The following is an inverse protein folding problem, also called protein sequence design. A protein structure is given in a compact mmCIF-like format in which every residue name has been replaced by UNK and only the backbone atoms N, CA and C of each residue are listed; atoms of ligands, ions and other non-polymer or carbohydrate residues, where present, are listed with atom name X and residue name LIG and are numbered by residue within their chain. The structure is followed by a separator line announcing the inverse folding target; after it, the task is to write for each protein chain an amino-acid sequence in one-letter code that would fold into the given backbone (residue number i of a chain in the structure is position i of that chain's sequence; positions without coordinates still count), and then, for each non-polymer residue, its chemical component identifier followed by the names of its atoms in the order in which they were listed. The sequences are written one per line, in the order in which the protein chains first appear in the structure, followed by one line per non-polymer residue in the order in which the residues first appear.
data_IF_586205286527
#
_entry.id   IF_586205286527
#
_cell.length_a   1.000
_cell.length_b   1.000
_cell.length_c   1.000
_cell.angle_alpha   90.00
_cell.angle_beta   90.00
_cell.angle_gamma   90.00
#
_symmetry.space_group_name_H-M   'P 1'
#
loop_
_entity.id
_entity.type
_entity.pdbx_description
1 polymer ?
#
# COMPACT_ATOMS: atom_id res chain seq x y z
N UNK A 1 -8.23 -5.76 15.43
CA UNK A 1 -7.20 -7.02 14.03
C UNK A 1 -5.64 -5.84 15.04
N UNK A 2 -4.61 -6.14 14.99
CA UNK A 2 -3.57 -5.43 14.78
C UNK A 2 -2.53 -5.12 13.30
N UNK A 3 -3.52 -4.13 12.60
CA UNK A 3 -3.68 -4.08 11.46
C UNK A 3 -2.30 -3.82 10.90
N UNK A 4 -1.40 -3.03 11.63
CA UNK A 4 0.28 -3.01 11.46
C UNK A 4 1.22 -4.44 11.42
N UNK A 5 0.53 -5.25 11.99
CA UNK A 5 1.50 -6.57 12.56
C UNK A 5 1.15 -7.72 11.42
N UNK A 6 -0.35 -7.58 10.84
CA UNK A 6 -0.97 -8.33 9.60
C UNK A 6 -0.57 -8.25 8.69
N UNK A 7 0.09 -6.88 8.03
CA UNK A 7 1.07 -5.94 7.16
C UNK A 7 2.35 -6.54 7.12
N UNK A 8 2.71 -6.09 8.18
CA UNK A 8 4.04 -6.66 8.61
C UNK A 8 4.13 -8.26 8.50
N UNK A 9 3.73 -9.33 8.73
CA UNK A 9 3.34 -10.17 8.18
C UNK A 9 3.25 -10.99 7.09
N UNK A 10 1.87 -9.92 6.87
CA UNK A 10 1.89 -10.80 5.34
C UNK A 10 3.16 -10.02 3.99
N UNK A 11 3.57 -8.55 4.20
CA UNK A 11 4.56 -8.20 3.18
C UNK A 11 5.64 -8.09 3.75
N UNK A 12 5.75 -9.77 4.00
CA UNK A 12 7.43 -9.80 4.71
C UNK A 12 8.38 -9.85 3.76
N UNK A 13 9.28 -9.13 4.59
CA UNK A 13 10.65 -8.30 3.22
C UNK A 13 11.02 -7.51 2.88
N UNK A 14 9.24 -7.19 2.47
CA UNK A 14 9.20 -5.51 2.02
C UNK A 14 10.40 -5.01 1.93
N UNK A 15 10.77 -4.73 3.99
CA UNK A 15 11.74 -3.72 3.87
C UNK A 15 13.21 -4.02 3.38
N UNK A 16 13.02 -5.45 3.61
CA UNK A 16 14.87 -5.81 3.31
C UNK A 16 15.17 -5.68 1.77
N UNK A 17 14.23 -6.28 0.79
CA UNK A 17 13.91 -6.68 -1.05
C UNK A 17 14.27 -5.34 -1.37
N UNK A 18 13.38 -4.21 -0.79
CA UNK A 18 13.19 -2.65 -1.42
C UNK A 18 13.46 -1.69 -0.46
N UNK A 19 14.23 -2.11 0.65
CA UNK A 19 14.87 -0.78 1.44
C UNK A 19 13.27 0.21 1.83
N UNK A 20 12.55 -0.40 2.22
CA UNK A 20 10.82 0.13 2.56
C UNK A 20 11.45 0.17 4.34
N UNK A 21 10.32 0.97 4.64
CA UNK A 21 10.11 0.97 6.25
C UNK A 21 8.59 1.46 6.65
N UNK A 22 8.43 -0.11 7.31
CA UNK A 22 7.41 -0.02 7.55
C UNK A 22 6.67 0.90 8.65
N UNK A 23 5.80 2.04 8.58
CA UNK A 23 5.61 3.15 9.43
C UNK A 23 4.14 3.07 9.81
N UNK A 24 3.49 3.48 11.38
CA UNK A 24 2.54 3.25 11.34
C UNK A 24 1.40 4.79 11.03
N UNK A 25 0.41 4.88 9.80
CA UNK A 25 -0.24 6.43 10.15
C UNK A 25 -1.27 6.59 11.15
N UNK A 26 -1.96 5.34 11.11
CA UNK A 26 -2.96 5.26 12.79
C UNK A 26 -3.09 3.67 12.79
N UNK A 27 -4.41 3.56 13.41
CA UNK A 27 -5.01 2.04 14.08
C UNK A 27 -5.48 1.36 12.54
N UNK A 28 -5.83 2.02 11.17
CA UNK A 28 -6.30 1.42 10.01
C UNK A 28 -5.47 1.88 9.15
N UNK A 29 -4.32 2.56 8.99
CA UNK A 29 -3.57 2.55 7.68
C UNK A 29 -2.46 2.84 8.05
N UNK A 30 -1.47 1.69 7.65
CA UNK A 30 0.05 1.99 7.73
C UNK A 30 0.85 2.44 6.23
N UNK A 31 2.02 2.77 5.80
CA UNK A 31 2.53 3.18 4.94
C UNK A 31 4.11 2.35 4.84
N UNK A 32 4.55 2.09 3.82
CA UNK A 32 5.68 1.47 3.50
C UNK A 32 6.31 2.63 2.67
N UNK A 33 7.52 3.38 3.47
CA UNK A 33 8.38 4.47 3.26
C UNK A 33 9.77 4.33 2.38
N UNK A 34 9.99 4.37 1.03
CA UNK A 34 10.78 4.34 0.44
C UNK A 34 11.20 6.07 0.45
N UNK A 35 12.49 6.08 -0.44
CA UNK A 35 13.58 7.42 -1.17
C UNK A 35 12.37 8.57 -0.50
N UNK A 36 11.92 8.66 -1.86
CA UNK A 36 11.33 9.94 -2.47
C UNK A 36 9.29 9.45 -2.72
N UNK A 37 8.96 8.38 -2.04
CA UNK A 37 7.75 7.52 -2.55
C UNK A 37 7.22 6.80 -1.07
N UNK A 38 6.32 6.38 -0.87
CA UNK A 38 4.89 6.04 -0.04
C UNK A 38 4.14 4.63 -0.50
N UNK A 39 3.71 3.55 -0.42
CA UNK A 39 2.81 2.92 -0.37
C UNK A 39 1.95 2.77 0.63
N UNK A 40 0.80 3.74 0.45
CA UNK A 40 -0.08 3.09 1.79
C UNK A 40 -1.00 1.95 1.55
N UNK A 41 -1.34 1.82 2.97
CA UNK A 41 -2.45 0.51 2.75
C UNK A 41 -3.35 0.75 3.99
N UNK A 42 -4.73 1.01 3.51
CA UNK A 42 -5.57 1.26 4.49
C UNK A 42 -6.28 0.14 4.47
N UNK A 43 -7.06 0.14 5.53
CA UNK A 43 -8.29 -1.02 5.63
C UNK A 43 -10.03 -0.22 6.25
N UNK A 44 -10.93 -0.70 5.58
CA UNK A 44 -12.36 -0.32 6.37
C UNK A 44 -13.29 -1.19 6.08
N UNK A 45 -14.02 -1.22 6.05
CA UNK A 45 -15.83 -2.23 5.92
C UNK A 45 -15.64 -2.80 4.61
N UNK A 46 -15.25 -1.91 3.60
CA UNK A 46 -15.50 -1.90 1.88
C UNK A 46 -14.09 -2.37 1.40
N UNK A 47 -12.78 -2.63 2.56
CA UNK A 47 -12.04 -3.48 2.41
C UNK A 47 -10.90 -2.87 2.52
N UNK A 48 -9.71 -3.45 1.47
CA UNK A 48 -8.34 -2.48 1.54
C UNK A 48 -8.25 -1.65 0.41
N UNK A 49 -7.85 -0.22 1.07
CA UNK A 49 -7.71 0.56 -0.11
C UNK A 49 -5.88 0.62 -0.35
N UNK A 50 -5.09 1.15 -1.59
CA UNK A 50 -4.04 1.12 -1.89
C UNK A 50 -3.90 2.58 -2.49
N UNK A 51 -2.68 3.04 -1.82
CA UNK A 51 -2.66 4.90 -1.89
C UNK A 51 -0.93 4.41 -2.32
N UNK A 52 -0.33 5.10 -3.55
CA UNK A 52 0.90 5.66 -3.83
C UNK A 52 1.38 7.31 -3.70
N UNK A 53 2.35 7.15 -2.76
CA UNK A 53 2.68 8.84 -2.15
C UNK A 53 4.06 9.14 -3.27
N UNK A 54 3.64 10.37 -3.50
CA UNK A 54 5.04 10.63 -4.78
C UNK A 54 5.69 12.32 -3.72
N UNK A 55 6.54 12.53 -3.13
CA UNK A 55 6.90 13.35 -2.96
C UNK A 55 7.85 14.36 -4.41
N UNK A 56 7.45 15.02 -4.88
CA UNK A 56 8.28 16.16 -5.78
C UNK A 56 8.62 17.71 -5.19
N UNK A 57 9.38 17.95 -5.75
CA UNK A 57 9.48 19.69 -5.47
C UNK A 57 9.20 20.03 -4.02
N UNK A 58 9.35 19.16 -2.88
CA UNK A 58 8.42 19.44 -1.95
C UNK A 58 6.89 19.70 -1.70
N UNK A 59 6.13 18.97 -2.97
CA UNK A 59 4.68 18.31 -2.45
C UNK A 59 4.55 17.26 -2.66
N UNK A 60 3.91 16.55 -1.52
CA UNK A 60 3.47 15.18 -1.46
C UNK A 60 1.93 15.57 -2.13
N UNK A 61 2.02 14.19 -3.15
CA UNK A 61 0.95 14.02 -4.27
C UNK A 61 0.26 12.42 -3.32
N UNK A 62 -1.04 12.08 -3.51
CA UNK A 62 -1.83 11.06 -3.27
C UNK A 62 -2.30 10.39 -4.68
N UNK A 63 -1.68 9.07 -4.51
CA UNK A 63 -2.81 8.51 -6.06
C UNK A 63 -3.65 7.21 -5.87
N UNK A 64 -4.56 7.24 -5.72
CA UNK A 64 -5.37 5.88 -5.50
C UNK A 64 -4.67 4.51 -6.86
N UNK A 65 -4.52 3.43 -6.14
CA UNK A 65 -4.19 2.22 -6.81
C UNK A 65 -5.33 1.36 -7.16
N UNK A 66 -6.59 1.25 -6.50
CA UNK A 66 -7.35 0.46 -7.00
C UNK A 66 -7.72 0.50 -8.30
N UNK A 67 -7.78 1.20 -8.86
CA UNK A 67 -8.18 0.86 -10.33
C UNK A 67 -6.96 0.28 -11.61
N UNK A 68 -5.85 0.59 -10.83
CA UNK A 68 -4.70 -0.05 -11.58
C UNK A 68 -4.71 -1.36 -11.06
N UNK A 69 -5.03 -1.74 -9.63
CA UNK A 69 -4.91 -2.98 -9.31
C UNK A 69 -5.83 -4.25 -9.68
N UNK A 70 -7.06 -3.12 -9.57
CA UNK A 70 -8.06 -4.43 -9.80
C UNK A 70 -8.25 -4.69 -11.62
N UNK A 71 -7.06 -4.09 -12.46
CA UNK A 71 -7.42 -4.10 -14.06
C UNK A 71 -6.07 -5.09 -14.23
N UNK A 72 -5.30 -5.42 -13.40
CA UNK A 72 -4.42 -6.28 -13.73
C UNK A 72 -4.38 -7.37 -12.58
N UNK A 73 -5.23 -7.66 -11.87
CA UNK A 73 -5.50 -8.51 -10.69
C UNK A 73 -5.86 -9.89 -11.48
N UNK A 74 -5.35 -11.22 -11.56
CA UNK A 74 -5.73 -12.49 -12.27
C UNK A 74 -6.48 -13.47 -11.44
N UNK A 75 -6.34 -14.47 -11.97
CA UNK A 75 -6.88 -15.73 -10.84
C UNK A 75 -5.64 -15.85 -10.49
N UNK A 76 -4.31 -15.70 -10.62
CA UNK A 76 -3.37 -16.74 -9.99
C UNK A 76 -3.30 -15.50 -8.43
N UNK A 77 -3.62 -14.36 -8.50
CA UNK A 77 -3.73 -13.68 -7.12
C UNK A 77 -4.47 -14.54 -6.43
N UNK A 78 -5.53 -14.82 -6.60
CA UNK A 78 -6.58 -15.16 -5.84
C UNK A 78 -6.47 -16.91 -5.38
N UNK A 79 -5.43 -17.63 -5.69
CA UNK A 79 -5.32 -18.94 -5.97
C UNK A 79 -5.14 -19.40 -4.95
N UNK A 80 -5.97 -20.43 -3.98
CA UNK A 80 -5.68 -21.10 -2.65
C UNK A 80 -6.25 -19.96 -1.67
N UNK A 81 -6.94 -18.68 -1.95
CA UNK A 81 -7.58 -18.10 -0.89
C UNK A 81 -8.90 -18.31 -0.68
N UNK A 82 -9.35 -19.41 0.12
CA UNK A 82 -10.60 -19.49 1.32
C UNK A 82 -11.65 -18.30 1.26
N UNK A 83 -12.89 -18.31 1.07
CA UNK A 83 -14.58 -17.63 1.25
C UNK A 83 -14.33 -17.01 2.96
N UNK A 84 -13.92 -15.97 2.92
CA UNK A 84 -14.23 -14.59 4.32
C UNK A 84 -15.43 -15.32 4.80
N UNK A 85 -15.80 -15.19 5.77
CA UNK A 85 -16.73 -15.36 6.42
C UNK A 85 -17.26 -14.34 8.15
N UNK A 86 -15.75 -13.66 7.90
CA UNK A 86 -16.18 -12.34 8.85
C UNK A 86 -15.16 -10.98 8.04
N UNK A 87 -15.26 -9.59 8.65
CA UNK A 87 -14.62 -9.14 8.21
C UNK A 87 -13.05 -8.53 8.19
N UNK A 88 -12.54 -9.76 8.91
CA UNK A 88 -11.03 -9.65 9.41
C UNK A 88 -10.51 -10.77 8.40
N UNK A 89 -11.17 -11.92 8.18
CA UNK A 89 -10.47 -12.71 7.00
C UNK A 89 -10.73 -11.88 5.60
N UNK A 90 -12.14 -11.63 5.47
CA UNK A 90 -11.96 -10.23 4.40
C UNK A 90 -10.62 -9.87 3.87
N UNK A 91 -10.26 -8.61 5.01
CA UNK A 91 -9.10 -7.86 4.95
C UNK A 91 -7.89 -8.47 4.83
N UNK A 92 -7.71 -9.79 5.53
CA UNK A 92 -6.70 -10.29 5.53
C UNK A 92 -6.05 -11.36 3.95
N UNK A 93 -7.25 -11.93 3.58
CA UNK A 93 -7.65 -12.38 2.10
C UNK A 93 -6.70 -11.16 0.91
N UNK A 94 -7.77 -9.71 1.19
CA UNK A 94 -7.23 -8.58 0.37
C UNK A 94 -6.25 -8.23 0.51
N UNK A 95 -5.34 -8.46 1.45
CA UNK A 95 -3.63 -7.87 1.86
C UNK A 95 -3.18 -9.01 1.37
N UNK A 96 -3.42 -10.57 1.12
CA UNK A 96 -3.14 -11.57 0.67
C UNK A 96 -3.10 -11.48 -0.98
N UNK A 97 -3.57 -10.83 -1.79
CA UNK A 97 -3.98 -10.17 -3.04
C UNK A 97 -3.58 -9.17 -3.35
N UNK A 98 -3.00 -8.05 -2.85
CA UNK A 98 -2.48 -7.03 -2.94
C UNK A 98 -1.00 -7.11 -3.37
N UNK A 99 -0.72 -8.32 -2.03
CA UNK A 99 1.08 -8.30 -1.85
C UNK A 99 1.42 -9.22 -2.99
N UNK A 100 0.37 -10.13 -3.81
CA UNK A 100 0.87 -11.15 -4.87
C UNK A 100 0.22 -9.91 -6.16
N UNK A 101 -0.31 -9.03 -6.16
CA UNK A 101 -0.68 -7.96 -7.21
C UNK A 101 0.74 -7.42 -7.26
N UNK A 102 1.65 -6.87 -6.07
CA UNK A 102 2.63 -6.30 -5.95
C UNK A 102 3.75 -6.94 -6.91
N UNK A 103 4.05 -7.88 -6.34
CA UNK A 103 4.95 -8.72 -6.66
C UNK A 103 4.60 -9.56 -8.11
N UNK A 104 3.73 -9.58 -8.71
CA UNK A 104 3.46 -10.02 -9.70
C UNK A 104 3.41 -8.77 -10.98
N UNK A 105 2.92 -7.88 -10.80
CA UNK A 105 2.43 -7.01 -11.67
C UNK A 105 2.78 -5.48 -11.48
N UNK A 106 3.78 -5.06 -10.27
CA UNK A 106 3.69 -3.98 -9.84
C UNK A 106 4.86 -3.78 -9.13
N UNK A 107 6.34 -4.24 -9.70
CA UNK A 107 7.46 -3.95 -8.58
C UNK A 107 7.94 -2.92 -8.72
N UNK A 108 7.68 -2.77 -9.71
CA UNK A 108 8.36 -0.58 -10.24
C UNK A 108 7.73 -0.19 -9.15
N UNK A 109 6.63 0.10 -8.78
CA UNK A 109 6.18 0.39 -7.70
C UNK A 109 6.94 0.45 -6.07
N UNK A 110 7.19 -0.56 -6.25
CA UNK A 110 7.83 -0.94 -5.05
C UNK A 110 9.48 -0.68 -4.96
N UNK A 111 9.74 -0.02 -5.99
CA UNK A 111 11.08 0.72 -6.29
C UNK A 111 11.18 2.39 -6.51
N UNK A 112 10.11 2.82 -6.48
CA UNK A 112 9.96 4.53 -6.14
C UNK A 112 9.32 4.80 -7.80
N UNK A 113 9.23 3.65 -9.07
CA UNK A 113 8.75 4.34 -10.18
C UNK A 113 7.56 4.90 -10.32
N UNK A 114 7.42 5.57 -11.13
CA UNK A 114 5.78 5.73 -11.71
C UNK A 114 5.45 5.56 -13.06
N UNK A 115 3.78 4.71 -12.49
CA UNK A 115 3.50 4.25 -13.51
C UNK A 115 2.99 4.58 -14.53
N UNK A 116 2.63 4.95 -15.89
CA UNK A 116 1.67 5.36 -16.43
C UNK A 116 0.16 4.94 -16.00
N UNK A 117 -0.41 6.04 -16.04
CA UNK A 117 -1.94 5.61 -15.73
C UNK A 117 -2.33 5.67 -14.30
N UNK A 118 -1.38 6.57 -13.35
CA UNK A 118 -1.68 6.61 -12.06
C UNK A 118 -3.34 7.21 -12.10
N UNK A 119 -4.41 7.06 -11.13
CA UNK A 119 -5.22 7.11 -11.07
C UNK A 119 -5.67 8.93 -10.48
N UNK A 120 -6.50 9.55 -10.46
CA UNK A 120 -6.49 10.75 -10.04
C UNK A 120 -5.88 10.89 -8.88
N UNK A 121 -5.28 12.39 -9.08
CA UNK A 121 -4.51 12.88 -7.33
C UNK A 121 -5.74 13.02 -6.22
N UNK A 122 -5.40 12.06 -5.37
CA UNK A 122 -6.52 12.60 -4.46
C UNK A 122 -5.66 13.54 -3.30
N UNK A 123 -6.91 13.56 -2.09
CA UNK A 123 -6.66 14.94 -1.06
C UNK A 123 -5.82 13.72 -0.13
N UNK A 124 -4.81 14.71 0.36
CA UNK A 124 -4.08 13.88 1.09
C UNK A 124 -4.57 14.42 2.49
N UNK A 125 -4.62 13.71 3.45
CA UNK A 125 -5.04 14.75 5.13
C UNK A 125 -3.81 14.81 5.53
N UNK A 126 -4.35 16.23 6.65
CA UNK A 126 -3.47 16.43 7.28
C UNK A 126 -2.08 15.66 8.43
N UNK A 127 -2.99 14.34 8.74
CA UNK A 127 -2.28 13.36 9.30
C UNK A 127 -1.11 12.57 8.56
N UNK A 128 -1.69 11.96 6.97
CA UNK A 128 -0.64 11.75 6.41
C UNK A 128 0.07 12.15 6.10
N UNK A 129 0.08 13.18 5.19
CA UNK A 129 0.94 14.64 5.19
C UNK A 129 1.97 14.71 6.15
N UNK A 130 1.80 15.01 7.50
CA UNK A 130 2.63 15.28 8.43
C UNK A 130 3.69 13.93 8.91
N UNK A 131 3.07 12.72 8.27
CA UNK A 131 3.71 11.72 8.60
C UNK A 131 4.86 11.35 7.65
N UNK A 132 4.13 10.93 6.49
CA UNK A 132 4.84 10.92 5.28
C UNK A 132 5.76 11.70 5.02
N UNK A 133 5.22 12.78 4.87
CA UNK A 133 6.99 13.72 4.87
C UNK A 133 8.08 13.63 5.61
N UNK A 134 7.49 13.93 6.99
CA UNK A 134 8.45 13.79 7.89
C UNK A 134 9.30 12.26 7.68
N UNK A 135 9.02 11.24 7.53
CA UNK A 135 9.48 10.03 7.11
C UNK A 135 10.40 10.06 6.16
N UNK A 136 9.75 10.71 4.98
CA UNK A 136 10.50 10.81 3.89
C UNK A 136 11.60 11.84 3.57
N UNK A 137 11.28 13.40 4.65
CA UNK A 137 12.64 13.77 4.62
C UNK A 137 13.57 13.55 5.65
N UNK A 138 13.55 12.40 6.37
CA UNK A 138 14.32 12.15 7.49
C UNK A 138 15.68 10.84 6.94
N UNK A 139 15.08 10.55 5.82
CA UNK A 139 15.68 9.21 5.60
C UNK A 139 16.98 9.63 4.73
#
# INVERSE_FOLDING_TARGET
MDFYKEVEKIFKGYEQNYQLKLTKIDNNEVAFIGENYALGIGWSTDGVDLHYFKLDNSTLSKFSLDNLLNRNLTKIEREGILPSTTIYEKIINELIICERGFNNHFQELLQGETLSGYGNKEFVSNLEKSIIERELLTR
#
